data_IF_836571500907
#
_entry.id   IF_836571500907
#
_cell.length_a   1.000
_cell.length_b   1.000
_cell.length_c   1.000
_cell.angle_alpha   90.00
_cell.angle_beta   90.00
_cell.angle_gamma   90.00
#
_symmetry.space_group_name_H-M   'P 1'
#
loop_
_entity.id
_entity.type
_entity.pdbx_description
1 polymer ?
#
# COMPACT_ATOMS: atom_id res chain seq x y z
N UNK A 1 4.31 6.13 -6.20
CA UNK A 1 3.14 5.64 -5.28
C UNK A 1 3.01 6.68 -3.92
N UNK A 2 2.22 7.18 -3.80
CA UNK A 2 1.93 8.36 -2.51
C UNK A 2 0.44 7.67 -1.54
N UNK A 3 1.46 7.39 -0.21
CA UNK A 3 0.63 7.10 0.66
C UNK A 3 0.29 8.50 1.34
N UNK A 4 -1.00 8.73 2.09
CA UNK A 4 -1.03 9.52 3.47
C UNK A 4 -0.72 8.63 4.11
N UNK A 5 0.11 9.02 5.31
CA UNK A 5 -0.09 8.43 6.30
C UNK A 5 -0.33 9.39 7.81
N UNK A 6 -1.10 8.65 8.34
CA UNK A 6 -2.54 9.46 9.63
C UNK A 6 -1.54 10.12 10.69
N UNK A 7 -0.02 9.28 10.94
CA UNK A 7 0.64 9.60 11.37
C UNK A 7 1.34 11.00 11.66
N UNK A 8 2.04 11.06 10.15
CA UNK A 8 2.81 12.49 9.89
C UNK A 8 1.93 13.48 9.11
N UNK A 9 0.40 12.88 8.96
CA UNK A 9 -0.69 13.61 8.65
C UNK A 9 -0.47 14.40 7.01
N UNK A 10 0.42 13.84 6.57
CA UNK A 10 0.78 13.89 4.79
C UNK A 10 1.37 12.96 3.97
N UNK A 11 0.76 13.79 2.74
CA UNK A 11 1.49 12.72 1.41
C UNK A 11 2.64 11.92 1.43
N UNK A 12 3.28 10.84 1.99
CA UNK A 12 4.40 10.72 1.90
C UNK A 12 4.72 9.37 0.77
N UNK A 13 5.61 9.48 0.01
CA UNK A 13 6.46 8.15 -0.97
C UNK A 13 6.42 7.35 -0.13
N UNK A 14 5.42 6.24 -0.59
CA UNK A 14 5.54 4.66 -0.24
C UNK A 14 7.06 4.48 -0.70
N UNK A 15 7.94 3.42 0.70
CA UNK A 15 9.32 2.98 0.35
C UNK A 15 8.77 1.33 0.37
N UNK A 16 9.64 1.13 -0.93
CA UNK A 16 9.74 -0.78 -0.48
C UNK A 16 8.23 -1.03 -1.13
N UNK A 17 7.97 -0.82 -1.70
CA UNK A 17 6.25 -1.05 -2.36
C UNK A 17 6.76 -2.38 -3.22
N UNK A 18 5.86 -3.45 -2.36
CA UNK A 18 5.97 -4.58 -2.94
C UNK A 18 4.17 -4.98 -3.47
N UNK A 19 4.00 -5.82 -4.50
CA UNK A 19 3.15 -6.17 -4.75
C UNK A 19 2.75 -7.18 -4.44
N UNK A 20 1.69 -7.70 -3.28
CA UNK A 20 1.45 -8.98 -3.07
C UNK A 20 0.11 -9.50 -3.53
N UNK A 21 0.24 -10.99 -4.39
CA UNK A 21 -1.14 -11.52 -5.03
C UNK A 21 -1.50 -12.56 -3.82
N UNK A 22 -2.81 -12.51 -3.16
CA UNK A 22 -3.29 -13.32 -2.32
C UNK A 22 -3.57 -14.89 -3.34
N UNK A 23 -3.58 -15.95 -2.83
CA UNK A 23 -4.18 -16.91 -3.18
C UNK A 23 -5.71 -17.10 -3.87
N UNK A 24 -6.27 -15.97 -3.06
CA UNK A 24 -7.78 -15.53 -3.23
C UNK A 24 -8.00 -14.73 -5.18
N UNK A 25 -6.76 -14.17 -5.45
CA UNK A 25 -6.55 -13.70 -6.70
C UNK A 25 -6.66 -11.84 -6.18
N UNK A 26 -6.55 -11.49 -5.30
CA UNK A 26 -6.65 -10.29 -4.37
C UNK A 26 -5.28 -9.61 -4.83
N UNK A 27 -4.73 -8.62 -5.39
CA UNK A 27 -3.54 -8.05 -5.42
C UNK A 27 -3.62 -6.65 -4.14
N UNK A 28 -2.38 -6.87 -3.77
CA UNK A 28 -2.54 -6.01 -2.53
C UNK A 28 -1.20 -4.91 -2.73
N UNK A 29 -1.04 -4.00 -2.60
CA UNK A 29 0.33 -3.35 -2.72
C UNK A 29 0.41 -3.24 -1.35
N UNK A 30 1.60 -3.53 -0.44
CA UNK A 30 2.30 -3.31 0.71
C UNK A 30 3.65 -2.47 0.32
N UNK A 31 3.35 -1.27 1.46
CA UNK A 31 4.97 -0.51 1.59
C UNK A 31 4.94 0.03 3.04
N UNK A 32 5.99 0.97 3.07
CA UNK A 32 6.40 1.88 4.85
C UNK A 32 6.47 2.90 4.47
N UNK A 33 6.38 3.40 5.08
CA UNK A 33 6.18 5.08 5.33
C UNK A 33 7.42 5.31 5.49
N UNK A 34 8.41 6.07 4.88
CA UNK A 34 9.62 6.52 4.67
C UNK A 34 10.07 7.43 6.44
N UNK A 35 9.31 7.86 6.87
CA UNK A 35 9.14 9.28 8.07
C UNK A 35 9.07 8.33 9.39
N UNK A 36 8.10 7.06 9.53
CA UNK A 36 7.36 6.84 10.29
C UNK A 36 7.67 5.29 10.85
N UNK A 37 8.15 4.66 9.70
CA UNK A 37 8.75 3.13 9.39
C UNK A 37 7.45 2.34 9.55
N UNK A 38 5.97 3.08 9.24
CA UNK A 38 4.83 1.99 9.75
C UNK A 38 4.37 1.53 8.69
N UNK A 39 4.27 0.37 8.45
CA UNK A 39 3.82 -0.68 7.30
C UNK A 39 2.56 0.14 6.83
N UNK A 40 2.44 0.39 5.62
CA UNK A 40 1.38 1.15 4.81
C UNK A 40 0.44 -0.07 3.75
N UNK A 41 -0.84 -0.25 3.69
CA UNK A 41 -1.16 -1.11 3.10
C UNK A 41 -2.32 -0.36 1.93
N UNK A 42 -1.80 -0.44 0.97
CA UNK A 42 -2.96 -0.02 -0.31
C UNK A 42 -3.15 -1.35 -0.97
N UNK A 43 -4.68 -1.50 -0.68
CA UNK A 43 -5.35 -2.49 -1.37
C UNK A 43 -6.01 -1.88 -2.63
N UNK A 44 -4.99 -1.76 -3.86
CA UNK A 44 -5.53 -1.83 -5.43
C UNK A 44 -6.45 -2.54 -5.58
N UNK A 45 -7.97 -2.00 -4.76
CA UNK A 45 -9.16 -3.06 -5.76
C UNK A 45 -9.77 -3.36 -6.89
N UNK A 46 -8.68 -4.24 -7.93
CA UNK A 46 -9.19 -4.64 -8.92
C UNK A 46 -10.47 -5.47 -8.94
N UNK A 47 -11.16 -5.21 -8.50
CA UNK A 47 -12.28 -5.78 -8.93
C UNK A 47 -12.43 -6.69 -10.20
N UNK A 48 -11.57 -7.73 -10.28
CA UNK A 48 -11.72 -8.91 -11.29
C UNK A 48 -13.05 -9.17 -11.51
N UNK A 49 -13.65 -8.22 -12.57
CA UNK A 49 -14.97 -8.86 -13.46
C UNK A 49 -14.62 -10.07 -14.10
N UNK A 50 -15.79 -11.08 -13.56
CA UNK A 50 -15.22 -12.93 -13.89
C UNK A 50 -15.55 -13.36 -14.93
#
# INVERSE_FOLDING_TARGET
MKAYCFKCRRKVEMKDTELVTLRSGQTMTKGICPICGTKVIRCDGNRKEK
#
